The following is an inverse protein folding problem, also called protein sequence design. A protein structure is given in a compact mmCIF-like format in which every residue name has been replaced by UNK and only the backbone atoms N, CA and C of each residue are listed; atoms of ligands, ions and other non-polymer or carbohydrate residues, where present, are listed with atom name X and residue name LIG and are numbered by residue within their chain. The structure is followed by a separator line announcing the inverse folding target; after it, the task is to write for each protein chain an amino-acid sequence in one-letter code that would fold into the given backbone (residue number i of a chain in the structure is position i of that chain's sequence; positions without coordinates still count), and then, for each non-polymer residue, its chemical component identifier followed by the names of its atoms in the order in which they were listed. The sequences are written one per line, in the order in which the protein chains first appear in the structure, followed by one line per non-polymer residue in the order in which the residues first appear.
data_IF_930894236072
#
_entry.id   IF_930894236072
#
_cell.length_a   1.000
_cell.length_b   1.000
_cell.length_c   1.000
_cell.angle_alpha   90.00
_cell.angle_beta   90.00
_cell.angle_gamma   90.00
#
_symmetry.space_group_name_H-M   'P 1'
#
loop_
_entity.id
_entity.type
_entity.pdbx_description
1 polymer ?
#
# COMPACT_ATOMS: atom_id res chain seq x y z
N UNK A 1 -21.51 44.29 29.93
CA UNK A 1 -21.96 43.66 29.10
C UNK A 1 -22.03 42.31 29.95
N UNK A 2 -23.11 41.54 29.76
CA UNK A 2 -23.51 39.74 30.42
C UNK A 2 -22.87 39.09 29.79
N UNK A 3 -22.25 37.96 30.55
CA UNK A 3 -22.03 36.48 29.87
C UNK A 3 -23.19 36.01 29.76
N UNK A 4 -24.21 35.26 28.95
CA UNK A 4 -25.17 34.30 28.88
C UNK A 4 -24.59 32.92 28.98
N UNK A 5 -24.82 32.73 30.59
CA UNK A 5 -24.40 30.94 30.72
C UNK A 5 -25.91 30.07 29.72
N UNK A 6 -25.02 29.30 28.94
CA UNK A 6 -26.11 28.35 28.33
C UNK A 6 -25.82 27.10 28.79
N UNK A 7 -26.63 26.59 29.87
CA UNK A 7 -26.63 25.35 30.58
C UNK A 7 -27.81 25.13 31.25
N UNK A 8 -28.86 24.22 30.57
CA UNK A 8 -30.04 23.69 30.99
C UNK A 8 -30.81 22.77 29.97
N UNK A 9 -30.33 22.54 28.83
CA UNK A 9 -31.18 21.32 28.32
C UNK A 9 -31.36 20.12 28.20
N UNK A 10 -30.16 19.40 27.94
CA UNK A 10 -29.33 18.15 28.50
C UNK A 10 -29.63 17.45 29.98
N UNK A 11 -29.84 18.37 31.12
CA UNK A 11 -29.59 18.22 32.25
C UNK A 11 -31.51 17.65 32.70
N UNK A 12 -32.49 18.27 31.96
CA UNK A 12 -34.05 18.31 32.25
C UNK A 12 -34.11 16.43 31.30
N UNK A 13 -33.36 16.68 29.98
CA UNK A 13 -34.15 15.02 29.38
C UNK A 13 -33.44 14.11 30.44
N UNK A 14 -32.05 13.96 30.86
CA UNK A 14 -32.23 12.64 31.42
C UNK A 14 -32.88 12.41 32.96
N UNK A 15 -33.19 13.31 33.55
CA UNK A 15 -34.42 13.30 34.96
C UNK A 15 -35.82 12.69 34.38
N UNK A 16 -35.96 13.27 32.91
CA UNK A 16 -37.50 12.81 32.90
C UNK A 16 -37.26 10.77 32.76
N UNK A 17 -36.70 10.67 31.82
CA UNK A 17 -36.18 8.83 31.79
C UNK A 17 -35.79 8.56 32.92
N UNK A 18 -35.74 8.68 33.77
CA UNK A 18 -35.36 8.31 34.98
C UNK A 18 -37.02 7.83 36.19
N UNK A 19 -37.75 8.66 35.76
CA UNK A 19 -39.24 8.61 36.38
C UNK A 19 -39.85 7.17 35.73
N UNK A 20 -39.93 7.38 34.53
CA UNK A 20 -39.79 6.25 33.78
C UNK A 20 -39.64 4.94 33.86
N UNK A 21 -38.93 4.57 34.56
CA UNK A 21 -38.09 3.22 34.49
C UNK A 21 -38.07 2.68 36.40
N UNK A 22 -38.75 3.68 37.28
CA UNK A 22 -38.51 2.93 38.69
C UNK A 22 -37.25 2.55 39.79
N UNK A 23 -36.18 3.47 39.30
CA UNK A 23 -34.79 3.23 39.52
C UNK A 23 -34.74 4.12 41.08
N UNK A 24 -34.31 3.33 41.74
CA UNK A 24 -33.92 3.93 43.31
C UNK A 24 -32.65 4.85 43.20
N UNK A 25 -32.78 5.82 44.19
CA UNK A 25 -31.61 7.13 44.24
C UNK A 25 -30.46 6.84 44.12
N UNK A 26 -29.68 5.55 44.67
CA UNK A 26 -28.27 5.34 44.89
C UNK A 26 -27.77 4.94 43.71
N UNK A 27 -29.04 4.18 41.93
CA UNK A 27 -28.40 4.07 41.12
C UNK A 27 -28.41 5.03 40.31
N UNK A 28 -28.71 5.83 40.47
CA UNK A 28 -28.35 7.35 39.37
C UNK A 28 -26.46 8.23 39.68
N UNK A 29 -25.85 7.37 40.61
CA UNK A 29 -24.83 8.18 40.23
C UNK A 29 -23.68 7.37 39.95
N UNK A 30 -23.49 5.97 39.76
CA UNK A 30 -23.27 5.10 39.46
C UNK A 30 -23.10 5.39 37.44
N UNK A 31 -24.03 5.77 37.00
CA UNK A 31 -24.24 6.38 35.72
C UNK A 31 -23.17 7.27 35.12
N UNK A 32 -23.58 8.43 36.18
CA UNK A 32 -22.76 9.75 35.89
C UNK A 32 -21.48 9.66 36.15
N UNK A 33 -20.77 8.38 36.69
CA UNK A 33 -19.16 8.34 36.94
C UNK A 33 -19.05 7.81 35.10
N UNK A 34 -19.59 6.54 34.69
CA UNK A 34 -19.76 5.84 33.46
C UNK A 34 -19.46 6.44 32.57
N UNK A 35 -20.29 7.75 32.05
CA UNK A 35 -20.46 9.06 31.07
C UNK A 35 -19.65 9.69 31.17
N UNK A 36 -18.74 10.28 32.10
CA UNK A 36 -17.52 11.28 32.33
C UNK A 36 -16.04 10.78 32.30
N UNK A 37 -16.33 8.97 32.60
CA UNK A 37 -14.96 8.41 31.64
C UNK A 37 -15.01 7.66 30.33
N UNK A 38 -16.39 7.76 29.87
CA UNK A 38 -16.78 7.94 28.60
C UNK A 38 -16.12 8.93 27.72
N UNK A 39 -16.58 10.02 28.34
CA UNK A 39 -15.87 11.31 27.62
C UNK A 39 -14.37 11.94 27.25
N UNK A 40 -13.92 11.15 28.89
CA UNK A 40 -12.33 11.60 28.62
C UNK A 40 -11.68 10.48 28.13
N UNK A 41 -12.41 9.01 27.75
CA UNK A 41 -11.91 8.00 26.92
C UNK A 41 -11.99 8.64 25.56
N UNK A 42 -12.96 9.05 24.66
CA UNK A 42 -13.29 9.99 23.40
C UNK A 42 -12.49 11.00 23.42
N UNK A 43 -12.26 12.21 24.26
CA UNK A 43 -11.71 12.78 24.09
C UNK A 43 -9.89 12.70 24.03
N UNK A 44 -9.57 11.64 24.70
CA UNK A 44 -8.25 11.59 24.21
C UNK A 44 -8.03 10.30 22.85
N UNK A 45 -8.67 9.79 22.74
CA UNK A 45 -8.48 9.05 21.30
C UNK A 45 -8.58 10.02 19.83
N UNK A 46 -8.77 11.15 20.06
CA UNK A 46 -8.88 12.20 19.24
C UNK A 46 -7.63 13.17 18.97
N UNK A 47 -6.43 12.49 19.37
CA UNK A 47 -5.39 13.44 19.43
C UNK A 47 -4.13 13.07 19.01
N UNK A 48 -4.20 11.19 19.09
CA UNK A 48 -3.45 10.72 18.75
C UNK A 48 -3.15 10.17 16.61
N UNK A 49 -3.49 11.23 16.18
CA UNK A 49 -3.57 11.01 14.64
C UNK A 49 -2.78 12.03 13.83
N UNK A 50 -1.50 12.84 14.32
CA UNK A 50 -0.87 13.26 13.37
C UNK A 50 1.05 13.38 13.80
N UNK A 51 1.04 12.03 13.85
CA UNK A 51 2.36 12.42 13.22
C UNK A 51 2.88 10.67 12.55
N UNK A 52 1.70 10.61 11.45
CA UNK A 52 2.16 9.71 10.45
C UNK A 52 3.35 10.01 9.86
N UNK A 53 4.33 9.64 9.56
CA UNK A 53 5.51 10.05 8.43
C UNK A 53 4.76 9.95 7.49
N UNK A 54 4.16 11.52 6.92
CA UNK A 54 3.68 12.01 5.63
C UNK A 54 4.86 11.42 4.19
N UNK A 55 4.18 11.13 3.85
CA UNK A 55 5.50 10.82 2.32
C UNK A 55 5.36 11.94 1.51
N UNK A 56 6.59 12.45 1.35
CA UNK A 56 6.64 13.77 0.99
C UNK A 56 6.21 13.82 -0.71
N UNK A 57 5.98 14.90 -0.93
CA UNK A 57 5.46 15.51 -2.34
C UNK A 57 6.60 15.57 -3.49
N UNK A 58 7.05 14.99 -4.38
CA UNK A 58 8.00 15.21 -5.42
C UNK A 58 7.51 16.26 -5.97
N UNK A 59 8.16 16.97 -7.19
CA UNK A 59 7.85 17.54 -8.42
C UNK A 59 8.21 16.65 -9.64
N UNK A 60 9.14 15.47 -9.53
CA UNK A 60 9.63 14.13 -10.45
C UNK A 60 7.87 13.41 -10.58
N UNK A 61 7.63 13.46 -12.06
CA UNK A 61 6.37 12.48 -12.28
C UNK A 61 6.98 11.89 -13.53
N UNK A 62 7.86 11.86 -14.28
CA UNK A 62 8.39 11.04 -15.59
C UNK A 62 8.72 9.87 -14.87
N UNK A 63 9.30 8.65 -15.38
CA UNK A 63 10.38 7.49 -15.22
C UNK A 63 11.57 8.31 -15.14
N UNK A 64 12.22 8.53 -16.02
CA UNK A 64 13.45 9.05 -15.65
C UNK A 64 13.85 10.54 -14.47
N UNK A 65 12.75 11.48 -14.23
CA UNK A 65 12.93 11.79 -13.28
C UNK A 65 13.03 11.14 -11.54
N UNK A 66 11.73 10.09 -11.38
CA UNK A 66 11.81 9.51 -10.81
C UNK A 66 13.66 8.62 -10.77
N UNK A 67 13.86 7.73 -11.46
CA UNK A 67 15.25 7.19 -11.36
C UNK A 67 15.76 8.04 -11.33
N UNK A 68 16.22 9.42 -11.40
CA UNK A 68 17.45 9.87 -11.08
C UNK A 68 16.96 10.24 -8.96
N UNK A 69 15.89 10.22 -8.39
CA UNK A 69 15.91 10.34 -7.06
C UNK A 69 16.97 9.50 -6.47
N UNK A 70 17.48 9.98 -5.66
CA UNK A 70 18.44 9.00 -4.71
C UNK A 70 17.65 9.12 -3.18
N UNK A 71 17.69 7.24 -3.00
CA UNK A 71 16.79 7.67 -1.07
C UNK A 71 17.94 8.15 0.02
N UNK A 72 17.71 9.19 0.69
CA UNK A 72 18.51 9.13 1.62
C UNK A 72 18.11 8.25 3.48
N UNK A 73 19.06 7.91 3.91
CA UNK A 73 19.20 7.40 5.19
C UNK A 73 18.31 7.81 6.39
N UNK A 74 17.15 6.72 6.72
CA UNK A 74 16.13 8.12 7.63
C UNK A 74 15.24 8.47 7.40
N UNK A 75 15.25 8.83 5.80
CA UNK A 75 14.25 9.72 5.49
C UNK A 75 12.70 8.56 5.28
N UNK A 76 11.93 9.14 4.70
CA UNK A 76 10.50 8.33 4.25
C UNK A 76 10.72 7.63 3.19
N UNK A 77 11.02 6.14 2.75
CA UNK A 77 11.12 5.40 1.74
C UNK A 77 9.89 5.53 0.85
N UNK A 78 8.92 6.15 0.86
CA UNK A 78 7.57 6.49 0.47
C UNK A 78 7.42 8.07 -0.20
N UNK A 79 7.40 8.49 -1.44
CA UNK A 79 7.46 10.05 -2.16
C UNK A 79 6.00 9.55 -2.70
N UNK A 80 5.10 10.69 -2.49
CA UNK A 80 4.04 11.35 -3.66
C UNK A 80 3.98 12.18 -4.53
N UNK A 81 3.52 11.09 -5.40
CA UNK A 81 3.79 11.36 -7.36
C UNK A 81 3.06 12.61 -7.89
N UNK A 82 2.78 13.50 -8.11
CA UNK A 82 1.59 14.23 -8.74
C UNK A 82 0.77 14.72 -7.86
N UNK A 83 1.30 15.19 -6.32
CA UNK A 83 0.41 15.42 -5.25
C UNK A 83 -0.57 14.52 -4.81
N UNK A 84 0.03 12.99 -5.05
CA UNK A 84 0.06 11.66 -4.77
C UNK A 84 -1.59 10.88 -5.67
N UNK A 85 -1.99 11.74 -6.79
CA UNK A 85 -3.14 11.61 -7.60
C UNK A 85 -2.83 10.75 -9.00
N UNK A 86 -3.08 9.58 -9.18
CA UNK A 86 -3.09 8.94 -10.41
C UNK A 86 -3.62 10.11 -11.87
N UNK A 87 -2.42 9.85 -12.60
CA UNK A 87 -3.11 10.64 -14.23
C UNK A 87 -3.65 9.19 -15.05
N UNK A 88 -4.27 8.73 -14.44
CA UNK A 88 -4.68 7.16 -15.56
C UNK A 88 -6.83 8.37 -15.13
N UNK A 89 -7.27 7.91 -16.93
CA UNK A 89 -8.24 8.01 -17.02
C UNK A 89 -9.35 6.67 -17.04
N UNK A 90 -10.09 6.66 -15.35
CA UNK A 90 -11.04 5.31 -15.61
C UNK A 90 -11.82 5.02 -16.53
N UNK A 91 -11.88 5.86 -17.65
CA UNK A 91 -12.96 5.44 -18.83
C UNK A 91 -12.16 5.28 -19.99
N UNK A 92 -11.12 5.20 -19.90
CA UNK A 92 -10.21 4.31 -21.04
C UNK A 92 -9.95 2.81 -20.81
N UNK A 93 -10.64 2.63 -19.38
CA UNK A 93 -10.27 0.87 -19.53
C UNK A 93 -11.87 0.19 -19.26
N UNK A 94 -12.12 -1.07 -19.75
CA UNK A 94 -13.55 -1.36 -19.51
C UNK A 94 -13.18 -3.31 -19.39
N UNK A 95 -11.97 -3.44 -19.65
CA UNK A 95 -11.83 -5.06 -19.82
C UNK A 95 -11.02 -5.88 -18.93
N UNK A 96 -11.57 -6.59 -18.43
CA UNK A 96 -10.73 -7.40 -17.24
C UNK A 96 -9.55 -8.28 -17.78
N UNK A 97 -8.14 -7.92 -17.77
CA UNK A 97 -7.36 -8.12 -17.72
C UNK A 97 -5.69 -6.90 -17.54
N UNK A 98 -4.49 -8.18 -17.61
CA UNK A 98 -3.33 -7.18 -17.47
C UNK A 98 -2.64 -7.07 -18.40
N UNK A 99 -2.21 -5.95 -19.37
CA UNK A 99 -1.50 -5.19 -20.09
C UNK A 99 0.06 -5.51 -19.91
N UNK A 100 0.41 -6.73 -20.18
CA UNK A 100 2.12 -7.08 -19.66
C UNK A 100 2.94 -6.39 -20.86
N UNK A 101 4.05 -5.38 -20.24
CA UNK A 101 4.80 -4.30 -21.20
C UNK A 101 5.54 -5.55 -21.47
N UNK A 102 6.60 -5.47 -22.75
CA UNK A 102 7.28 -6.81 -23.48
C UNK A 102 8.91 -6.20 -22.44
N UNK A 103 9.92 -7.01 -22.15
CA UNK A 103 10.86 -7.09 -21.33
C UNK A 103 11.69 -5.75 -22.43
N UNK A 104 12.93 -4.96 -21.57
CA UNK A 104 13.93 -4.56 -22.90
C UNK A 104 14.94 -5.72 -23.08
N UNK A 105 15.67 -4.83 -23.64
CA UNK A 105 16.63 -5.51 -24.16
C UNK A 105 18.12 -5.76 -23.29
N UNK A 106 17.55 -5.29 -22.07
CA UNK A 106 18.50 -6.27 -20.87
C UNK A 106 17.56 -7.34 -19.82
N UNK A 107 17.03 -7.59 -20.81
CA UNK A 107 15.52 -8.05 -20.07
C UNK A 107 14.86 -8.36 -18.79
N UNK A 108 14.59 -6.76 -18.43
CA UNK A 108 14.49 -6.07 -17.57
C UNK A 108 12.78 -5.55 -18.02
N UNK A 109 11.66 -5.36 -16.55
CA UNK A 109 10.78 -4.94 -16.76
C UNK A 109 10.72 -3.53 -17.30
N UNK A 110 10.09 -3.32 -18.65
CA UNK A 110 10.67 -1.60 -19.16
C UNK A 110 9.44 -0.92 -19.66
N UNK A 111 8.47 -0.54 -18.93
CA UNK A 111 7.24 -0.18 -18.69
C UNK A 111 6.41 -0.57 -17.99
N UNK A 112 5.28 0.69 -17.03
CA UNK A 112 4.33 0.00 -16.72
C UNK A 112 3.42 -1.30 -17.12
N UNK A 113 2.99 -1.56 -16.30
CA UNK A 113 1.97 -2.85 -16.31
C UNK A 113 0.64 -2.08 -15.70
N UNK A 114 -0.37 -2.52 -16.63
CA UNK A 114 -1.91 -1.60 -16.85
C UNK A 114 -3.08 -3.18 -16.42
N UNK A 115 -3.08 -2.80 -15.22
CA UNK A 115 -4.67 -3.72 -14.92
C UNK A 115 -5.59 -3.18 -14.52
N UNK A 116 -6.71 -3.90 -15.29
CA UNK A 116 -7.87 -3.42 -14.50
C UNK A 116 -8.77 -4.33 -14.46
N UNK A 117 -9.00 -4.52 -12.98
CA UNK A 117 -9.47 -5.12 -11.68
C UNK A 117 -10.79 -5.17 -11.42
N UNK A 118 -11.35 -6.26 -10.84
CA UNK A 118 -12.93 -6.26 -10.29
C UNK A 118 -12.95 -7.18 -9.27
N UNK A 119 -13.78 -6.99 -8.48
CA UNK A 119 -14.33 -8.05 -7.27
C UNK A 119 -13.50 -9.36 -7.13
N UNK A 120 -13.72 -10.17 -8.87
CA UNK A 120 -13.46 -11.28 -9.06
C UNK A 120 -11.93 -11.42 -8.90
N UNK A 121 -11.36 -10.80 -9.18
CA UNK A 121 -9.56 -11.02 -8.85
C UNK A 121 -9.06 -11.19 -7.79
N UNK A 122 -9.42 -10.86 -6.40
CA UNK A 122 -9.13 -11.30 -5.05
C UNK A 122 -9.10 -12.56 -5.34
N UNK A 123 -7.97 -12.56 -5.30
CA UNK A 123 -7.63 -14.10 -4.59
C UNK A 123 -7.20 -14.89 -3.01
N UNK A 124 -7.46 -16.12 -2.78
CA UNK A 124 -7.47 -16.26 -1.60
C UNK A 124 -5.28 -16.55 -1.75
N UNK A 125 -4.71 -15.88 -0.68
CA UNK A 125 -3.40 -16.09 0.04
C UNK A 125 -3.01 -17.26 0.22
N UNK A 126 -3.96 -18.28 0.42
CA UNK A 126 -3.26 -19.56 0.51
C UNK A 126 -2.75 -20.66 -0.80
N UNK A 127 -2.91 -20.21 -2.06
CA UNK A 127 -2.94 -20.25 -3.53
C UNK A 127 -1.80 -19.94 -3.96
N UNK A 128 -0.71 -19.28 -3.07
CA UNK A 128 1.01 -19.01 -3.52
C UNK A 128 1.69 -20.24 -3.68
N UNK A 129 2.43 -20.66 -4.88
CA UNK A 129 2.84 -21.46 -5.53
C UNK A 129 4.46 -20.81 -4.97
N UNK A 130 5.71 -22.00 -4.98
CA UNK A 130 7.06 -21.35 -5.03
C UNK A 130 7.55 -20.78 -6.46
N UNK A 131 7.86 -19.86 -6.10
CA UNK A 131 8.23 -19.08 -8.17
C UNK A 131 9.89 -19.64 -7.69
N UNK A 132 10.29 -19.56 -9.07
CA UNK A 132 11.47 -20.19 -9.77
C UNK A 132 12.22 -19.07 -10.54
N UNK A 133 11.61 -18.22 -11.18
CA UNK A 133 11.83 -17.39 -12.06
C UNK A 133 13.06 -16.13 -10.90
N UNK A 134 14.18 -15.91 -11.64
CA UNK A 134 15.00 -15.02 -11.47
C UNK A 134 14.89 -13.51 -12.09
N UNK A 135 14.75 -12.22 -11.66
CA UNK A 135 14.12 -11.16 -12.82
C UNK A 135 16.11 -10.65 -12.23
N UNK A 136 16.37 -9.73 -13.38
CA UNK A 136 17.67 -9.04 -13.54
C UNK A 136 17.95 -8.26 -12.41
N UNK A 137 19.56 -8.40 -11.98
CA UNK A 137 20.28 -8.16 -10.63
C UNK A 137 19.97 -9.07 -9.98
N UNK A 138 19.17 -10.15 -9.63
CA UNK A 138 18.74 -11.46 -8.43
C UNK A 138 19.95 -11.82 -8.32
N UNK A 139 20.83 -10.71 -7.11
CA UNK A 139 21.81 -11.96 -5.92
C UNK A 139 21.17 -11.77 -4.86
N UNK A 140 20.17 -13.00 -4.52
CA UNK A 140 19.68 -13.16 -3.02
C UNK A 140 20.77 -13.60 -2.02
N UNK A 141 20.52 -12.48 -0.39
CA UNK A 141 21.04 -12.67 0.96
C UNK A 141 20.29 -13.06 1.84
N UNK A 142 20.35 -13.55 3.10
CA UNK A 142 19.69 -13.42 4.31
C UNK A 142 20.72 -12.82 5.47
N UNK A 143 19.86 -12.24 6.26
CA UNK A 143 20.00 -11.60 7.61
C UNK A 143 19.23 -12.20 8.32
N UNK A 144 20.28 -13.59 9.11
CA UNK A 144 20.00 -14.93 10.08
C UNK A 144 19.27 -16.01 9.00
N UNK A 145 18.12 -16.00 9.07
CA UNK A 145 17.38 -16.92 8.24
C UNK A 145 16.08 -16.24 7.46
N UNK A 146 16.26 -14.63 7.33
CA UNK A 146 15.67 -13.59 6.62
C UNK A 146 15.75 -13.34 5.26
N UNK A 147 15.26 -13.52 4.06
CA UNK A 147 15.63 -13.10 2.82
C UNK A 147 15.30 -11.59 2.91
N UNK A 148 16.50 -11.07 2.43
CA UNK A 148 16.76 -9.24 1.47
C UNK A 148 15.57 -8.95 0.69
N UNK A 149 15.65 -9.94 -0.34
CA UNK A 149 14.98 -10.37 -2.03
C UNK A 149 13.98 -10.71 -1.41
N UNK A 150 13.04 -9.89 -2.57
CA UNK A 150 11.50 -10.64 -3.26
C UNK A 150 11.85 -10.59 -4.94
N UNK A 151 10.95 -11.59 -5.03
CA UNK A 151 10.49 -11.33 -6.60
C UNK A 151 9.06 -10.43 -6.75
N UNK A 152 9.65 -9.16 -6.25
CA UNK A 152 8.48 -8.09 -6.48
C UNK A 152 7.43 -8.24 -7.30
N UNK A 153 6.67 -8.30 -6.96
CA UNK A 153 5.46 -8.69 -8.23
C UNK A 153 4.73 -7.03 -9.20
N UNK A 154 4.73 -6.78 -9.80
CA UNK A 154 4.42 -5.47 -10.47
C UNK A 154 2.88 -5.21 -10.33
N UNK A 155 2.05 -6.16 -10.71
CA UNK A 155 0.48 -6.98 -9.90
C UNK A 155 0.65 -7.95 -9.59
N UNK A 156 0.26 -7.97 -8.31
CA UNK A 156 0.36 -9.07 -7.14
C UNK A 156 -0.47 -10.20 -7.41
N UNK A 157 -0.40 -11.27 -7.58
CA UNK A 157 -1.39 -12.87 -7.16
C UNK A 157 -2.75 -12.44 -6.77
N UNK A 158 -2.15 -12.02 -5.52
CA UNK A 158 -3.93 -11.80 -4.76
C UNK A 158 -4.54 -10.96 -5.29
N UNK A 159 -4.19 -9.81 -5.95
CA UNK A 159 -5.02 -8.63 -6.88
C UNK A 159 -5.39 -9.48 -8.28
N UNK A 160 -5.31 -10.13 -9.09
CA UNK A 160 -5.00 -10.68 -10.22
C UNK A 160 -5.49 -12.15 -10.45
N UNK A 161 -6.21 -13.00 -9.35
CA UNK A 161 -6.89 -13.73 -9.80
C UNK A 161 -7.36 -14.13 -10.89
N UNK A 162 -7.64 -15.40 -11.92
CA UNK A 162 -8.09 -15.56 -12.63
C UNK A 162 -7.16 -14.51 -14.51
N UNK A 163 -6.36 -14.18 -13.74
CA UNK A 163 -5.49 -13.46 -14.93
C UNK A 163 -4.38 -14.47 -15.62
N UNK A 164 -4.95 -14.87 -16.79
CA UNK A 164 -3.72 -15.49 -16.84
C UNK A 164 -2.74 -15.38 -17.45
N UNK A 165 -1.09 -15.66 -17.99
CA UNK A 165 0.38 -15.25 -18.31
C UNK A 165 0.43 -14.49 -19.42
N UNK A 166 -0.41 -14.69 -20.62
CA UNK A 166 -0.73 -13.61 -21.41
C UNK A 166 -1.08 -12.31 -21.00
N UNK A 167 -2.18 -12.26 -19.88
CA UNK A 167 -2.92 -11.01 -19.30
C UNK A 167 -4.43 -10.96 -19.24
N UNK A 168 -5.05 -12.36 -20.18
CA UNK A 168 -6.43 -12.78 -20.47
C UNK A 168 -6.78 -13.02 -19.06
N UNK A 169 -8.59 -12.56 -18.76
CA UNK A 169 -9.32 -13.28 -17.72
C UNK A 169 -9.43 -14.63 -18.79
N UNK A 170 -9.49 -15.44 -17.34
CA UNK A 170 -9.58 -17.07 -17.71
C UNK A 170 -10.25 -16.99 -16.10
N UNK A 171 -11.08 -18.10 -15.63
CA UNK A 171 -12.28 -17.98 -14.36
C UNK A 171 -11.99 -19.59 -13.91
N UNK A 172 -11.30 -20.11 -14.81
CA UNK A 172 -10.78 -21.25 -14.43
C UNK A 172 -9.17 -21.34 -13.64
N UNK A 173 -8.88 -20.04 -13.93
CA UNK A 173 -7.36 -19.90 -12.87
C UNK A 173 -7.56 -19.13 -11.50
N UNK A 174 -7.04 -19.99 -10.66
CA UNK A 174 -7.72 -19.95 -9.25
C UNK A 174 -6.66 -19.18 -8.24
N UNK A 175 -5.81 -18.49 -9.13
CA UNK A 175 -4.56 -17.59 -8.48
C UNK A 175 -4.20 -16.38 -9.77
N UNK A 176 -3.53 -15.46 -9.66
CA UNK A 176 -3.01 -14.69 -10.54
C UNK A 176 -1.45 -15.12 -10.63
N UNK A 177 -1.09 -14.72 -11.67
CA UNK A 177 0.36 -15.04 -12.22
C UNK A 177 1.20 -14.89 -10.85
N UNK A 178 2.16 -15.97 -11.26
CA UNK A 178 3.39 -16.01 -10.26
C UNK A 178 4.79 -15.89 -10.70
N UNK A 179 4.86 -16.34 -11.62
CA UNK A 179 6.09 -16.49 -12.28
C UNK A 179 6.50 -15.70 -13.84
N UNK A 180 5.61 -14.71 -13.84
CA UNK A 180 6.02 -14.15 -15.81
C UNK A 180 7.00 -12.92 -15.00
N UNK A 181 8.36 -13.29 -16.38
CA UNK A 181 8.96 -12.05 -15.79
C UNK A 181 8.54 -10.97 -16.44
N UNK A 182 7.63 -10.33 -17.39
CA UNK A 182 7.03 -9.34 -17.41
C UNK A 182 6.54 -8.53 -16.03
N UNK A 183 6.05 -9.60 -14.88
CA UNK A 183 5.52 -8.87 -13.89
C UNK A 183 6.46 -9.29 -12.74
N UNK A 184 7.68 -10.01 -12.50
CA UNK A 184 8.44 -9.81 -11.82
C UNK A 184 9.87 -9.19 -11.93
N UNK A 185 10.14 -8.17 -10.89
CA UNK A 185 11.54 -8.12 -10.73
C UNK A 185 12.25 -8.00 -8.99
N UNK A 186 13.25 -7.68 -9.08
CA UNK A 186 14.52 -7.67 -8.36
C UNK A 186 13.79 -6.98 -7.05
N UNK A 187 13.06 -6.91 -5.95
CA UNK A 187 12.83 -5.96 -5.14
C UNK A 187 13.40 -6.19 -3.45
N UNK A 188 13.61 -5.30 -2.89
CA UNK A 188 13.97 -5.48 -1.50
C UNK A 188 12.64 -6.04 -0.65
N UNK A 189 12.82 -6.64 0.35
CA UNK A 189 11.86 -7.92 1.37
C UNK A 189 11.19 -6.75 1.73
N UNK A 190 11.85 -5.24 2.31
CA UNK A 190 11.31 -4.34 3.17
C UNK A 190 10.35 -3.66 2.03
N UNK A 191 10.71 -3.25 0.83
CA UNK A 191 9.77 -2.63 -0.16
C UNK A 191 8.87 -3.29 -0.60
N UNK A 192 8.65 -4.82 -0.44
CA UNK A 192 8.13 -5.62 -1.29
C UNK A 192 7.23 -5.69 0.04
N UNK A 193 7.30 -6.47 1.52
CA UNK A 193 6.18 -6.81 2.07
C UNK A 193 5.83 -5.34 2.92
N UNK A 194 6.80 -4.35 3.28
CA UNK A 194 5.85 -3.52 4.45
C UNK A 194 5.83 -2.76 3.49
N UNK A 195 6.24 -1.65 2.30
CA UNK A 195 5.83 -0.66 1.70
C UNK A 195 5.00 -1.00 0.55
N UNK A 196 4.91 -1.84 -0.38
CA UNK A 196 4.27 -1.83 -1.01
C UNK A 196 2.96 -2.57 -0.84
N UNK A 197 2.91 -3.65 -0.10
CA UNK A 197 1.59 -4.31 0.27
C UNK A 197 0.94 -3.51 1.14
N UNK A 198 1.06 -1.92 1.44
CA UNK A 198 0.09 -0.96 2.10
C UNK A 198 -0.61 -0.81 1.12
N UNK A 199 -0.33 0.03 -0.02
CA UNK A 199 -1.04 -0.03 -1.47
C UNK A 199 -2.02 -0.57 -2.39
N UNK A 200 -1.30 -2.02 -2.26
CA UNK A 200 -2.00 -2.78 -2.49
C UNK A 200 -2.82 -3.47 -1.45
N UNK A 201 -2.93 -3.53 -0.50
CA UNK A 201 -3.83 -3.87 0.24
C UNK A 201 -5.29 -2.59 0.44
N UNK A 202 -5.13 -1.18 -0.34
CA UNK A 202 -5.79 -0.27 -0.99
C UNK A 202 -6.64 -0.45 -1.86
N UNK A 203 -6.13 -1.44 -2.83
CA UNK A 203 -6.32 -2.31 -4.04
C UNK A 203 -7.43 -2.74 -3.51
N UNK A 204 -6.75 -3.84 -2.74
CA UNK A 204 -7.95 -5.21 -2.86
C UNK A 204 -8.92 -4.99 -1.79
N UNK A 205 -8.93 -3.61 -0.99
CA UNK A 205 -10.72 -3.36 -0.15
C UNK A 205 -10.80 -2.80 -1.00
N UNK A 206 -10.46 -1.95 -2.02
CA UNK A 206 -11.62 -1.35 -2.72
C UNK A 206 -11.92 -2.14 -4.03
N UNK A 207 -11.61 -3.57 -4.47
CA UNK A 207 -12.02 -4.62 -4.88
C UNK A 207 -12.72 -5.11 -4.21
N UNK A 208 -12.67 -5.24 -2.99
CA UNK A 208 -13.79 -6.24 -2.18
C UNK A 208 -15.18 -5.21 -1.49
N UNK A 209 -14.95 -4.15 -2.13
CA UNK A 209 -16.20 -3.04 -1.98
C UNK A 209 -16.86 -2.98 -3.07
N UNK A 210 -16.22 -3.78 -4.41
CA UNK A 210 -17.23 -3.96 -5.57
C UNK A 210 -17.01 -3.03 -6.35
N UNK A 211 -15.88 -2.21 -6.66
CA UNK A 211 -15.10 -1.16 -7.03
C UNK A 211 -14.50 -2.25 -8.03
N UNK A 212 -14.30 -1.55 -9.28
CA UNK A 212 -13.50 -1.40 -10.99
C UNK A 212 -12.43 -0.70 -10.58
N UNK A 213 -11.58 -1.32 -10.50
CA UNK A 213 -9.85 -0.63 -10.25
C UNK A 213 -8.94 -0.29 -10.97
N UNK A 214 -8.13 0.49 -11.91
CA UNK A 214 -7.02 0.20 -12.88
C UNK A 214 -6.11 0.56 -12.17
N UNK A 215 -5.11 -0.25 -11.90
CA UNK A 215 -3.74 -0.31 -11.26
C UNK A 215 -2.44 -0.26 -12.13
N UNK A 216 -1.34 0.84 -12.04
CA UNK A 216 -0.46 0.61 -13.40
C UNK A 216 1.06 0.80 -12.23
N UNK A 217 1.47 -0.48 -12.08
CA UNK A 217 2.83 -0.64 -11.19
C UNK A 217 3.99 -0.34 -12.38
N UNK A 218 4.80 0.40 -12.26
CA UNK A 218 5.81 0.27 -13.26
C UNK A 218 7.51 0.37 -11.92
N UNK A 219 7.74 -0.36 -12.18
CA UNK A 219 9.76 -0.66 -12.24
C UNK A 219 10.47 0.15 -12.56
N UNK A 220 11.11 1.58 -12.01
CA UNK A 220 12.01 2.42 -12.88
C UNK A 220 13.98 1.85 -12.62
N UNK A 221 14.13 1.80 -13.46
CA UNK A 221 15.91 1.78 -14.02
C UNK A 221 16.09 3.37 -13.78
N UNK A 222 17.27 3.04 -13.79
CA UNK A 222 18.31 4.14 -14.14
C UNK A 222 19.53 3.50 -14.97
N UNK A 223 19.50 3.94 -16.32
CA UNK A 223 20.08 3.93 -17.38
C UNK A 223 20.32 2.28 -17.84
N UNK A 224 21.07 1.54 -17.36
CA UNK A 224 21.60 0.11 -17.84
C UNK A 224 21.73 -0.57 -16.36
N UNK A 225 20.78 0.04 -14.98
CA UNK A 225 20.91 -0.69 -14.17
C UNK A 225 19.95 -2.00 -13.84
N UNK A 226 20.68 -3.42 -13.40
CA UNK A 226 19.84 -4.34 -13.19
C UNK A 226 19.00 -4.43 -12.60
N UNK A 227 18.88 -4.14 -11.06
CA UNK A 227 18.44 -3.75 -10.23
C UNK A 227 17.50 -1.81 -10.13
N UNK A 228 15.93 -2.09 -9.96
CA UNK A 228 15.47 -1.04 -10.29
C UNK A 228 15.76 -0.12 -8.63
N UNK A 229 15.53 1.06 -9.03
CA UNK A 229 15.64 2.36 -7.87
C UNK A 229 14.68 2.66 -6.85
N UNK A 230 13.28 1.70 -7.68
CA UNK A 230 12.16 1.59 -6.82
C UNK A 230 11.09 1.34 -8.03
N UNK A 231 9.83 1.59 -6.86
CA UNK A 231 8.50 1.09 -8.13
C UNK A 231 7.20 2.35 -8.22
N UNK A 232 6.98 2.85 -9.08
CA UNK A 232 6.27 3.58 -9.19
C UNK A 232 4.73 3.05 -9.10
N UNK A 233 3.44 3.21 -8.00
CA UNK A 233 2.55 2.50 -7.90
C UNK A 233 1.62 3.63 -7.95
N UNK A 234 0.51 3.27 -9.05
CA UNK A 234 -0.55 4.38 -9.35
C UNK A 234 -2.06 3.78 -9.73
N UNK A 235 -3.04 4.12 -8.93
CA UNK A 235 -4.29 3.23 -8.76
C UNK A 235 -5.12 4.57 -8.85
N UNK A 236 -6.51 4.13 -9.52
CA UNK A 236 -7.76 5.08 -9.90
C UNK A 236 -8.90 4.14 -9.83
N UNK A 237 -10.07 4.45 -8.84
CA UNK A 237 -11.23 3.15 -9.26
C UNK A 237 -12.55 4.38 -10.43
N UNK A 238 -13.13 3.45 -11.16
CA UNK A 238 -13.97 3.59 -12.13
C UNK A 238 -14.98 5.40 -11.12
N UNK A 239 -15.37 4.66 -9.85
CA UNK A 239 -15.90 5.81 -9.05
C UNK A 239 -14.71 6.82 -8.75
N UNK A 240 -13.79 7.05 -8.67
CA UNK A 240 -12.46 7.65 -8.29
C UNK A 240 -12.72 8.06 -7.03
N UNK A 241 -12.51 7.11 -5.93
CA UNK A 241 -12.92 7.26 -4.16
C UNK A 241 -11.56 6.85 -4.05
N UNK A 242 -11.01 5.71 -4.88
CA UNK A 242 -9.71 5.39 -4.51
C UNK A 242 -9.19 6.22 -5.29
N UNK A 243 -7.97 6.55 -5.29
CA UNK A 243 -6.93 7.36 -5.97
C UNK A 243 -5.59 7.92 -5.50
N UNK A 244 -4.74 7.09 -6.00
CA UNK A 244 -3.30 7.32 -5.58
C UNK A 244 -1.85 6.91 -6.76
N UNK A 245 -1.20 7.88 -6.17
CA UNK A 245 0.29 7.91 -7.46
C UNK A 245 1.26 8.06 -6.30
N UNK A 246 2.09 7.37 -6.31
CA UNK A 246 3.37 6.79 -5.13
C UNK A 246 4.87 6.26 -5.71
N UNK A 247 5.65 6.57 -5.24
CA UNK A 247 6.91 6.08 -6.01
C UNK A 247 7.54 5.33 -4.48
N UNK A 248 7.90 4.28 -4.36
CA UNK A 248 8.39 3.42 -3.12
C UNK A 248 9.66 3.17 -3.54
N UNK A 249 11.20 3.53 -2.68
CA UNK A 249 12.13 3.25 -2.91
C UNK A 249 12.52 1.75 -2.50
N UNK A 250 13.24 1.24 -3.86
CA UNK A 250 13.66 -0.30 -3.56
C UNK A 250 14.76 -0.57 -2.33
N UNK A 251 14.66 0.10 -1.09
CA UNK A 251 15.90 0.04 -0.01
C UNK A 251 15.74 -1.14 1.15
N UNK A 252 16.12 -1.29 1.77
CA UNK A 252 16.51 -2.17 3.19
C UNK A 252 17.00 -1.74 3.87
N UNK A 253 16.34 -1.97 5.07
CA UNK A 253 17.16 -1.48 6.24
C UNK A 253 18.38 -2.21 6.73
N UNK A 254 19.50 -1.92 6.87
CA UNK A 254 20.87 -2.04 7.39
C UNK A 254 21.61 -3.28 6.06
N UNK A 255 20.87 -3.03 4.28
CA UNK A 255 21.82 -3.02 3.37
C UNK A 255 22.01 -1.80 2.32
N UNK A 256 23.21 -2.26 2.15
CA UNK A 256 23.35 -1.07 0.55
C UNK A 256 23.21 -1.69 -0.58
N UNK A 257 22.63 -1.51 -1.67
CA UNK A 257 22.74 -2.07 -3.00
C UNK A 257 23.47 -1.62 -3.81
N UNK A 258 24.72 -2.12 -4.50
CA UNK A 258 24.56 -1.72 -6.02
C UNK A 258 23.33 -1.95 -7.34
N UNK A 259 22.71 -0.90 -7.67
CA UNK A 259 21.42 -1.31 -8.63
C UNK A 259 22.22 -1.85 -9.62
N UNK A 260 23.30 -1.10 -10.20
CA UNK A 260 24.15 -1.22 -11.66
C UNK A 260 24.14 -3.24 -11.71
N UNK A 261 24.46 -3.79 -10.28
CA UNK A 261 24.81 -5.20 -10.62
C UNK A 261 23.51 -6.19 -9.69
N UNK A 262 22.78 -5.37 -9.14
CA UNK A 262 22.12 -6.04 -8.00
C UNK A 262 22.72 -6.84 -6.90
N UNK A 263 23.81 -6.36 -6.36
CA UNK A 263 24.51 -6.93 -5.57
C UNK A 263 24.64 -6.39 -4.17
N UNK A 264 24.88 -6.93 -2.93
CA UNK A 264 24.31 -5.64 -1.96
C UNK A 264 25.31 -6.22 -0.92
N UNK A 265 25.60 -5.12 0.18
CA UNK A 265 26.54 -5.30 1.42
C UNK A 265 25.71 -4.89 2.46
N UNK A 266 26.25 -5.43 3.71
CA UNK A 266 25.29 -5.14 5.39
C UNK A 266 25.88 -3.29 5.43
N UNK A 267 25.02 -2.84 5.87
CA UNK A 267 25.38 -1.20 6.29
C UNK A 267 24.71 -0.47 7.25
N UNK A 268 25.01 0.47 7.57
CA UNK A 268 23.94 1.48 8.07
C UNK A 268 22.65 2.12 7.46
N UNK A 269 22.15 1.54 6.90
CA UNK A 269 20.83 1.98 5.69
C UNK A 269 19.64 2.08 7.51
N UNK A 270 19.37 3.14 7.67
CA UNK A 270 17.86 3.00 8.16
C UNK A 270 17.42 3.21 7.02
N UNK A 271 15.59 2.97 7.78
CA UNK A 271 14.86 3.03 6.61
C UNK A 271 13.84 2.60 7.95
N UNK A 272 12.50 4.21 8.14
CA UNK A 272 11.80 4.31 9.18
C UNK A 272 10.63 3.37 8.34
N UNK A 273 9.96 2.34 9.07
CA UNK A 273 8.54 1.35 8.69
C UNK A 273 7.67 2.80 9.04
N UNK A 274 6.78 2.81 7.60
CA UNK A 274 5.28 3.51 8.15
C UNK A 274 4.65 2.93 9.37
N UNK A 275 3.34 3.81 9.76
CA UNK A 275 3.00 3.45 10.78
C UNK A 275 1.45 2.13 9.79
N UNK A 276 1.31 2.45 8.96
CA UNK A 276 0.23 1.23 8.14
C UNK A 276 0.65 0.20 7.75
N UNK A 277 2.20 0.14 7.75
CA UNK A 277 2.86 -1.13 7.14
C UNK A 277 2.59 -2.26 7.81
N UNK A 278 2.25 -3.46 7.02
CA UNK A 278 1.85 -4.77 7.76
C UNK A 278 3.27 -5.77 8.21
N UNK A 279 2.67 -6.26 9.51
CA UNK A 279 3.59 -6.97 10.06
C UNK A 279 3.35 -8.57 9.68
N UNK A 280 4.53 -9.03 9.51
CA UNK A 280 4.53 -10.14 9.23
C UNK A 280 5.17 -10.75 10.12
N UNK A 281 4.75 -11.98 10.82
CA UNK A 281 5.35 -12.69 11.68
C UNK A 281 6.46 -13.89 10.73
N UNK A 282 7.83 -13.43 10.72
CA UNK A 282 8.61 -14.26 10.10
C UNK A 282 9.03 -15.31 11.03
#
# INVERSE_FOLDING_TARGET
MRKKRKSSLTLIAILLIAGFFGLKPQQAHQVTTVAENISTTVTQTKNKTKQSSSATNTKATSSTQLAALNYQSGQNPIVQVNGGKSTLNPADWHTNRVIYSSLDSLNRTSSANTAYLESRNVANDALRVRQTVQPTGWHQKFAGKTAILNRGHLVAYSLSKGISLDGNYDPSQQSGDQNNLKNLFTQTAFSNQRIQTIYETEVRDALRAGKQVIYQPHAIFRGNELMPRGVQLQAISTDKTLNFNVYIFNVQPNFVFDYTTGRSVQGSMNVPTPANAPSFNN
#
